data_IF_861281248078
#
_entry.id   IF_861281248078
#
_cell.length_a   1.000
_cell.length_b   1.000
_cell.length_c   1.000
_cell.angle_alpha   90.00
_cell.angle_beta   90.00
_cell.angle_gamma   90.00
#
_symmetry.space_group_name_H-M   'P 1'
#
loop_
_entity.id
_entity.type
_entity.pdbx_description
1 polymer ?
#
# COMPACT_ATOMS: atom_id res chain seq x y z
N UNK A 1 67.68 15.88 -48.47
CA UNK A 1 66.54 15.04 -48.05
C UNK A 1 66.29 15.14 -46.51
N UNK A 2 66.67 16.05 -45.66
CA UNK A 2 66.52 16.17 -44.03
C UNK A 2 65.29 17.32 -44.17
N UNK A 3 65.23 18.35 -45.09
CA UNK A 3 64.92 19.67 -44.46
C UNK A 3 62.89 19.76 -45.27
N UNK A 4 62.98 18.53 -45.99
CA UNK A 4 61.38 18.91 -46.54
C UNK A 4 60.19 18.01 -45.85
N UNK A 5 61.07 16.56 -45.06
CA UNK A 5 60.30 15.83 -43.80
C UNK A 5 59.74 16.52 -43.13
N UNK A 6 60.48 17.53 -42.24
CA UNK A 6 60.11 18.63 -41.07
C UNK A 6 58.69 19.42 -41.31
N UNK A 7 58.73 19.47 -42.49
CA UNK A 7 57.89 20.62 -43.04
C UNK A 7 56.65 19.72 -43.48
N UNK A 8 56.15 18.32 -43.63
CA UNK A 8 55.67 17.92 -43.90
C UNK A 8 54.51 17.17 -42.41
N UNK A 9 55.31 17.12 -41.57
CA UNK A 9 55.15 17.15 -40.41
C UNK A 9 54.21 18.20 -39.38
N UNK A 10 54.99 19.33 -39.79
CA UNK A 10 53.96 20.61 -39.38
C UNK A 10 52.63 21.02 -39.87
N UNK A 11 52.44 20.40 -41.23
CA UNK A 11 51.20 21.07 -41.91
C UNK A 11 50.32 19.81 -41.56
N UNK A 12 50.80 18.46 -40.54
CA UNK A 12 49.74 17.44 -40.78
C UNK A 12 49.41 17.76 -39.25
N UNK A 13 50.16 18.24 -38.27
CA UNK A 13 49.81 18.62 -36.90
C UNK A 13 48.65 20.27 -36.89
N UNK A 14 48.73 20.71 -37.79
CA UNK A 14 47.58 22.27 -38.27
C UNK A 14 46.68 22.04 -38.73
N UNK A 15 46.18 20.71 -39.11
CA UNK A 15 44.83 20.13 -39.83
C UNK A 15 43.55 19.45 -38.63
N UNK A 16 44.18 19.31 -37.84
CA UNK A 16 43.51 18.32 -37.00
C UNK A 16 42.39 19.00 -36.22
N UNK A 17 42.71 20.61 -36.29
CA UNK A 17 41.76 21.52 -35.28
C UNK A 17 40.43 22.18 -35.82
N UNK A 18 39.63 21.42 -37.24
CA UNK A 18 38.50 21.74 -38.01
C UNK A 18 37.92 20.31 -37.80
N UNK A 19 36.69 20.80 -37.53
CA UNK A 19 35.77 20.43 -37.02
C UNK A 19 35.54 18.71 -36.21
N UNK A 20 35.30 18.78 -34.70
CA UNK A 20 34.99 18.56 -34.32
C UNK A 20 33.50 19.38 -33.36
N UNK A 21 32.63 19.78 -33.94
CA UNK A 21 31.52 20.05 -33.43
C UNK A 21 31.09 18.81 -33.19
N UNK A 22 31.61 18.51 -31.60
CA UNK A 22 30.35 18.37 -30.72
C UNK A 22 28.78 18.32 -31.44
N UNK A 23 28.22 17.49 -32.47
CA UNK A 23 27.03 17.72 -32.30
C UNK A 23 26.06 17.74 -30.91
N UNK A 24 26.06 18.43 -30.32
CA UNK A 24 25.17 18.51 -29.45
C UNK A 24 23.52 18.48 -29.78
N UNK A 25 23.49 17.59 -30.83
CA UNK A 25 22.56 16.30 -31.13
C UNK A 25 21.79 15.39 -28.93
N UNK A 26 22.00 16.41 -28.12
CA UNK A 26 21.22 16.23 -27.17
C UNK A 26 20.42 15.70 -28.28
N UNK A 27 19.43 14.52 -28.46
CA UNK A 27 17.94 13.79 -28.24
C UNK A 27 17.39 14.57 -27.50
N UNK A 28 16.69 15.75 -28.27
CA UNK A 28 15.62 16.01 -27.09
C UNK A 28 14.49 15.28 -26.95
N UNK A 29 15.09 14.08 -26.15
CA UNK A 29 13.95 13.27 -25.19
C UNK A 29 12.69 14.01 -25.76
N UNK A 30 11.59 13.37 -26.48
CA UNK A 30 10.30 13.75 -26.17
C UNK A 30 9.42 13.60 -25.19
N UNK A 31 9.39 14.66 -23.99
CA UNK A 31 8.73 14.75 -22.65
C UNK A 31 7.83 14.36 -23.26
N UNK A 32 7.10 12.97 -22.65
CA UNK A 32 5.43 12.80 -22.99
C UNK A 32 5.11 13.61 -22.36
N UNK A 33 4.35 13.98 -23.37
CA UNK A 33 2.48 15.18 -22.78
C UNK A 33 1.02 14.36 -22.38
N UNK A 34 1.16 14.40 -21.26
CA UNK A 34 0.34 14.11 -20.76
C UNK A 34 -1.45 14.83 -20.91
N UNK A 35 -1.96 14.25 -21.34
CA UNK A 35 -3.81 15.17 -21.10
C UNK A 35 -4.82 14.59 -20.27
N UNK A 36 -4.51 15.27 -18.50
CA UNK A 36 -5.39 14.59 -17.78
C UNK A 36 -7.19 14.16 -18.64
N UNK A 37 -7.69 13.23 -18.44
CA UNK A 37 -8.91 12.78 -19.50
C UNK A 37 -10.13 13.08 -18.16
N UNK A 38 -9.84 12.66 -17.30
CA UNK A 38 -11.12 12.88 -15.82
C UNK A 38 -9.68 13.04 -14.39
N UNK A 39 -10.96 13.58 -13.83
CA UNK A 39 -10.04 14.15 -12.65
C UNK A 39 -10.91 13.96 -11.23
N UNK A 40 -10.58 12.91 -10.34
CA UNK A 40 -11.47 12.51 -9.42
C UNK A 40 -10.71 13.58 -7.97
N UNK A 41 -11.86 13.88 -7.14
CA UNK A 41 -11.29 14.37 -5.98
C UNK A 41 -11.02 13.65 -5.08
N UNK A 42 -9.09 14.10 -4.65
CA UNK A 42 -8.74 13.27 -3.53
C UNK A 42 -7.83 14.09 -2.82
N UNK A 43 -7.35 13.34 -1.70
CA UNK A 43 -6.40 14.21 -0.76
C UNK A 43 -5.08 14.04 -1.01
N UNK A 44 -4.18 14.37 0.21
CA UNK A 44 -2.92 14.62 -0.51
C UNK A 44 -2.00 13.52 -0.68
N UNK A 45 -0.88 13.55 -1.47
CA UNK A 45 -0.27 12.47 -1.72
C UNK A 45 0.50 11.72 -0.34
N UNK A 46 0.84 10.78 -0.40
CA UNK A 46 1.16 9.98 1.33
C UNK A 46 2.14 9.45 1.29
N UNK A 47 3.16 8.77 2.13
CA UNK A 47 4.54 8.13 1.97
C UNK A 47 4.42 7.11 3.06
N UNK A 48 4.11 5.82 2.93
CA UNK A 48 4.33 5.26 3.29
C UNK A 48 6.22 4.17 3.87
N UNK A 49 6.95 4.67 3.16
CA UNK A 49 8.17 5.08 3.57
C UNK A 49 8.90 3.60 3.47
N UNK A 50 9.38 2.87 4.67
CA UNK A 50 10.46 1.79 4.76
C UNK A 50 9.43 0.99 5.61
N UNK A 51 7.92 0.16 4.92
CA UNK A 51 7.40 -0.41 5.20
C UNK A 51 6.50 -1.37 4.11
N UNK A 52 5.79 -1.96 4.16
CA UNK A 52 5.14 -3.21 3.22
C UNK A 52 3.82 -2.95 2.98
N UNK A 53 3.44 -1.65 3.45
CA UNK A 53 1.58 -1.24 4.09
C UNK A 53 1.34 -0.71 2.24
N UNK A 54 1.60 -0.60 1.24
CA UNK A 54 1.29 -0.20 -0.15
C UNK A 54 -0.33 -0.19 0.31
N UNK A 55 -0.80 -1.78 0.20
CA UNK A 55 -2.11 -1.96 -0.40
C UNK A 55 -3.02 -0.83 1.29
N UNK A 56 -2.09 -1.01 2.55
CA UNK A 56 -3.46 0.10 3.33
C UNK A 56 -3.27 1.69 2.95
N UNK A 57 -2.20 2.50 2.67
CA UNK A 57 -2.48 3.66 1.52
C UNK A 57 -2.85 3.44 0.75
N UNK A 58 -3.08 2.44 -0.33
CA UNK A 58 -3.98 2.64 -1.78
C UNK A 58 -5.62 2.70 -1.19
N UNK A 59 -5.42 1.95 0.09
CA UNK A 59 -7.14 1.56 -0.18
C UNK A 59 -7.85 2.99 0.87
N UNK A 60 -6.51 3.51 1.45
CA UNK A 60 -7.16 4.48 2.52
C UNK A 60 -7.46 5.95 1.60
N UNK A 61 -6.56 6.07 0.74
CA UNK A 61 -6.83 7.11 -0.15
C UNK A 61 -8.14 6.71 -1.48
N UNK A 62 -8.31 5.35 -1.56
CA UNK A 62 -9.61 5.57 -2.12
C UNK A 62 -10.73 5.62 -1.04
N UNK A 63 -10.54 5.09 0.05
CA UNK A 63 -11.88 5.21 1.28
C UNK A 63 -12.02 7.19 1.04
N UNK A 64 -11.08 7.78 1.39
CA UNK A 64 -10.84 8.99 1.57
C UNK A 64 -11.34 9.77 0.15
N UNK A 65 -11.01 9.10 -0.88
CA UNK A 65 -11.97 9.37 -2.05
C UNK A 65 -13.16 9.66 -2.15
N UNK A 66 -13.34 8.17 -1.57
CA UNK A 66 -15.25 8.15 -1.39
C UNK A 66 -15.69 8.89 0.17
N UNK A 67 -15.19 9.11 0.73
CA UNK A 67 -15.70 10.19 2.22
C UNK A 67 -16.30 11.22 1.38
N UNK A 68 -15.22 12.18 0.84
CA UNK A 68 -15.62 13.40 -0.27
C UNK A 68 -16.79 13.06 -1.11
N UNK A 69 -17.00 11.90 -1.89
CA UNK A 69 -18.27 11.29 -2.82
C UNK A 69 -19.34 11.51 -2.05
N UNK A 70 -19.12 10.97 -0.68
CA UNK A 70 -20.23 10.59 0.69
C UNK A 70 -20.93 11.73 1.00
N UNK A 71 -20.00 12.95 0.27
CA UNK A 71 -20.26 14.35 1.30
C UNK A 71 -20.13 14.07 2.80
N UNK A 72 -19.24 13.53 3.22
CA UNK A 72 -18.68 13.73 4.64
C UNK A 72 -17.47 14.83 4.66
N UNK A 73 -17.09 14.95 3.45
CA UNK A 73 -15.45 15.92 3.32
C UNK A 73 -14.49 15.68 3.29
N UNK A 74 -13.68 16.31 3.42
CA UNK A 74 -11.91 16.10 3.12
C UNK A 74 -11.24 15.19 4.74
N UNK A 75 -10.91 14.05 4.60
CA UNK A 75 -10.36 13.61 6.32
C UNK A 75 -8.78 12.51 5.68
N UNK A 76 -8.26 13.41 6.58
CA UNK A 76 -6.96 12.06 6.50
C UNK A 76 -7.11 10.93 7.74
N UNK A 77 -6.95 9.89 7.16
CA UNK A 77 -7.53 8.48 7.69
C UNK A 77 -6.42 7.38 7.99
N UNK A 78 -5.56 7.08 9.09
CA UNK A 78 -4.76 6.57 9.85
C UNK A 78 -4.97 5.09 9.11
N UNK A 79 -4.11 5.06 7.87
CA UNK A 79 -3.44 3.79 6.94
C UNK A 79 -2.75 3.16 8.26
N UNK A 80 -2.28 3.26 9.19
CA UNK A 80 -1.95 2.57 10.50
C UNK A 80 -3.12 1.41 11.40
N UNK A 81 -4.24 2.27 11.99
CA UNK A 81 -4.99 1.55 12.23
C UNK A 81 -5.43 0.29 11.47
N UNK A 82 -5.11 0.10 10.04
CA UNK A 82 -5.63 -1.07 9.27
C UNK A 82 -4.81 -2.04 9.61
N UNK A 83 -3.43 -1.22 9.44
CA UNK A 83 -2.08 -2.45 9.29
C UNK A 83 -2.49 -3.10 11.05
N UNK A 84 -2.12 -2.42 12.32
CA UNK A 84 -2.18 -2.88 13.23
C UNK A 84 -4.10 -3.84 13.72
N UNK A 85 -4.76 -2.97 12.89
CA UNK A 85 -6.02 -3.94 13.34
C UNK A 85 -5.53 -5.44 12.36
N UNK A 86 -4.77 -5.27 11.15
CA UNK A 86 -4.84 -6.71 10.58
C UNK A 86 -3.62 -7.29 10.69
N UNK A 87 -2.77 -7.22 11.35
CA UNK A 87 -1.49 -8.09 12.30
C UNK A 87 -2.05 -9.37 12.99
N UNK A 88 -2.71 -8.88 13.79
CA UNK A 88 -3.15 -10.18 14.73
C UNK A 88 -4.35 -11.11 14.49
N UNK A 89 -4.92 -10.84 13.12
CA UNK A 89 -5.88 -11.73 11.89
C UNK A 89 -4.76 -12.63 11.63
N UNK A 90 -3.85 -12.03 11.04
CA UNK A 90 -2.87 -12.65 10.12
C UNK A 90 -2.12 -13.48 10.92
N UNK A 91 -1.39 -13.30 11.83
CA UNK A 91 -0.45 -13.77 13.05
C UNK A 91 -1.63 -15.17 13.11
N UNK A 92 -2.94 -15.16 13.66
CA UNK A 92 -3.44 -16.21 14.10
C UNK A 92 -3.88 -17.30 12.99
N UNK A 93 -3.70 -16.94 11.52
CA UNK A 93 -4.03 -18.05 10.25
C UNK A 93 -2.35 -18.30 10.36
N UNK A 94 -1.66 -17.73 10.33
CA UNK A 94 0.01 -18.03 10.34
C UNK A 94 0.02 -19.61 11.34
N UNK A 95 -0.42 -19.17 12.54
CA UNK A 95 -0.35 -19.72 13.57
C UNK A 95 -1.64 -21.52 13.26
N UNK A 96 -2.80 -20.90 13.00
CA UNK A 96 -3.64 -22.41 12.57
C UNK A 96 -2.90 -22.85 11.32
N UNK A 97 -2.29 -22.50 10.29
CA UNK A 97 -1.78 -23.23 9.36
C UNK A 97 -0.35 -23.52 9.68
N UNK A 98 0.28 -23.54 10.91
CA UNK A 98 1.49 -24.35 11.18
C UNK A 98 2.61 -23.40 10.43
N UNK A 99 2.58 -22.15 10.39
CA UNK A 99 3.63 -21.32 9.59
C UNK A 99 3.74 -21.74 8.14
N UNK A 100 2.17 -22.24 7.60
CA UNK A 100 2.80 -22.34 5.91
C UNK A 100 1.92 -21.72 5.08
N UNK A 101 1.36 -20.61 5.84
CA UNK A 101 0.91 -19.19 5.28
C UNK A 101 1.68 -18.04 5.17
N UNK A 102 1.61 -17.07 4.39
CA UNK A 102 1.86 -15.66 4.47
C UNK A 102 2.00 -15.27 6.04
N UNK A 103 2.94 -14.69 6.19
CA UNK A 103 2.89 -13.63 7.54
C UNK A 103 3.48 -12.72 7.20
N UNK A 104 3.35 -11.48 6.78
CA UNK A 104 4.17 -10.54 6.30
C UNK A 104 3.41 -9.05 6.60
N UNK A 105 4.03 -7.86 5.95
CA UNK A 105 3.57 -6.71 6.09
C UNK A 105 2.37 -6.28 5.15
N UNK A 106 2.94 -7.28 3.44
CA UNK A 106 1.32 -7.12 3.18
C UNK A 106 0.28 -7.57 3.27
N UNK A 107 -0.57 -6.81 1.97
CA UNK A 107 -2.30 -6.97 2.52
C UNK A 107 -2.61 -6.85 0.89
N UNK A 108 -4.30 -6.61 0.91
CA UNK A 108 -5.25 -6.65 -0.26
C UNK A 108 -6.17 -5.08 0.41
N UNK A 109 -6.69 -4.70 -1.27
CA UNK A 109 -7.40 -3.63 -0.58
C UNK A 109 -8.80 -4.11 0.53
N UNK A 110 -9.10 -5.17 0.25
CA UNK A 110 -10.40 -5.62 1.07
C UNK A 110 -10.04 -5.93 2.79
N UNK A 111 -8.47 -5.59 2.98
CA UNK A 111 -8.20 -5.68 4.36
C UNK A 111 -8.43 -4.46 4.84
N UNK A 112 -8.61 -3.46 4.19
CA UNK A 112 -9.42 -1.89 4.80
C UNK A 112 -10.14 -2.10 5.04
N UNK A 113 -11.29 -2.59 3.73
CA UNK A 113 -12.84 -2.72 3.79
C UNK A 113 -13.25 -3.87 5.38
N UNK A 114 -12.49 -4.73 5.27
CA UNK A 114 -12.84 -5.83 6.04
C UNK A 114 -12.40 -4.64 7.51
N UNK A 115 -11.41 -4.33 8.03
CA UNK A 115 -10.95 -3.57 9.23
C UNK A 115 -12.30 -2.29 9.04
N UNK A 116 -12.38 -1.38 8.26
CA UNK A 116 -13.22 -0.62 8.71
C UNK A 116 -15.26 -1.20 9.17
N UNK A 117 -15.58 -2.27 8.51
CA UNK A 117 -16.79 -3.79 9.00
C UNK A 117 -16.12 -3.84 10.73
N UNK A 118 -15.17 -4.47 10.64
CA UNK A 118 -15.01 -5.67 12.34
C UNK A 118 -14.60 -4.31 12.83
N UNK A 119 -14.15 -3.16 12.85
CA UNK A 119 -13.18 -2.27 13.78
C UNK A 119 -13.22 -0.66 13.59
N UNK A 120 -13.98 -0.47 12.48
CA UNK A 120 -13.68 0.71 12.09
C UNK A 120 -13.01 1.60 11.58
N UNK A 121 -12.58 2.87 11.51
CA UNK A 121 -11.56 3.95 11.54
C UNK A 121 -11.54 5.15 12.16
N UNK A 122 -10.31 5.37 11.92
CA UNK A 122 -9.66 6.57 12.99
C UNK A 122 -8.84 7.84 12.06
N UNK A 123 -8.99 9.16 12.62
CA UNK A 123 -8.15 10.32 11.59
C UNK A 123 -6.47 10.13 11.67
N UNK A 124 -6.00 10.50 10.90
CA UNK A 124 -4.34 10.30 11.01
C UNK A 124 -4.14 10.93 12.54
N UNK A 125 -4.65 12.11 13.00
CA UNK A 125 -3.87 12.84 14.35
C UNK A 125 -4.44 11.85 14.93
N UNK A 126 -5.26 10.82 15.21
CA UNK A 126 -6.06 10.36 16.40
C UNK A 126 -4.71 9.57 16.31
N UNK A 127 -4.21 8.24 15.11
CA UNK A 127 -3.22 7.48 15.18
C UNK A 127 -2.46 7.18 14.05
N UNK A 128 -1.28 7.89 14.92
CA UNK A 128 -0.11 8.16 13.67
C UNK A 128 0.27 6.55 13.44
N UNK A 129 0.63 5.68 14.09
CA UNK A 129 1.11 4.26 14.32
C UNK A 129 2.55 4.49 13.75
N UNK A 130 3.39 5.62 14.75
CA UNK A 130 4.75 5.85 15.48
C UNK A 130 4.74 5.56 16.69
N UNK A 131 5.60 4.70 17.17
CA UNK A 131 5.59 4.97 18.76
C UNK A 131 6.79 4.92 19.13
N UNK A 132 7.50 4.45 18.28
CA UNK A 132 9.49 4.73 18.07
C UNK A 132 10.02 5.92 18.67
N UNK A 133 10.72 5.98 19.28
CA UNK A 133 11.32 7.74 19.67
C UNK A 133 12.06 8.48 18.50
N UNK A 134 12.07 9.17 17.95
CA UNK A 134 12.62 10.77 16.97
C UNK A 134 12.68 10.30 15.62
N UNK A 135 11.69 9.84 15.24
CA UNK A 135 11.19 8.92 13.92
C UNK A 135 10.13 9.63 13.65
N UNK A 136 9.84 9.90 12.14
CA UNK A 136 8.59 10.68 11.84
C UNK A 136 8.38 9.77 10.64
N UNK A 137 9.14 8.83 10.27
CA UNK A 137 8.38 7.92 9.01
C UNK A 137 8.39 6.49 9.26
N UNK A 138 7.74 5.93 9.08
CA UNK A 138 7.14 4.34 9.16
C UNK A 138 8.84 4.13 8.46
N UNK A 139 9.59 3.07 9.66
CA UNK A 139 10.10 2.02 9.31
C UNK A 139 9.69 0.51 10.26
N UNK A 140 9.42 -0.56 9.55
CA UNK A 140 8.88 -1.86 9.65
C UNK A 140 9.95 -2.88 9.83
N UNK A 141 10.92 -2.53 9.38
CA UNK A 141 12.07 -3.89 8.96
C UNK A 141 12.17 -4.63 10.14
N UNK A 142 12.05 -3.63 11.34
CA UNK A 142 12.23 -3.92 13.12
C UNK A 142 10.78 -4.88 13.16
N UNK A 143 9.86 -4.20 13.23
CA UNK A 143 8.60 -4.42 13.77
C UNK A 143 8.25 -6.20 12.84
N UNK A 144 8.66 -5.88 11.37
CA UNK A 144 8.41 -7.54 10.69
C UNK A 144 9.07 -8.29 11.22
N UNK A 145 10.42 -8.43 11.31
CA UNK A 145 11.65 -9.20 12.06
C UNK A 145 11.07 -9.71 13.29
N UNK A 146 10.49 -9.11 14.21
CA UNK A 146 10.44 -9.39 15.78
C UNK A 146 8.95 -10.28 15.51
N UNK A 147 7.73 -9.80 14.57
CA UNK A 147 6.90 -10.49 14.68
C UNK A 147 6.69 -11.95 14.22
N UNK A 148 7.73 -11.74 12.97
CA UNK A 148 7.91 -13.07 12.54
C UNK A 148 8.38 -14.35 12.97
N UNK A 149 10.03 -14.00 13.70
CA UNK A 149 10.73 -14.45 14.21
C UNK A 149 10.28 -15.13 15.99
N UNK A 150 9.04 -14.30 16.69
CA UNK A 150 8.19 -14.34 17.84
C UNK A 150 7.37 -15.74 17.54
N UNK A 151 6.16 -15.87 16.21
CA UNK A 151 5.65 -16.93 15.28
C UNK A 151 6.49 -18.18 15.00
N UNK A 152 7.56 -18.26 14.66
CA UNK A 152 8.31 -19.24 14.71
C UNK A 152 8.41 -19.54 15.57
N UNK A 153 9.53 -19.04 16.54
CA UNK A 153 9.75 -19.57 17.26
C UNK A 153 8.44 -20.42 18.28
N UNK A 154 7.59 -19.83 18.45
CA UNK A 154 6.09 -20.09 18.83
C UNK A 154 5.44 -21.89 18.00
N UNK A 155 6.03 -22.17 16.91
CA UNK A 155 5.62 -23.19 16.08
C UNK A 155 6.13 -23.78 16.28
N UNK A 156 7.87 -23.71 16.71
CA UNK A 156 8.77 -24.65 17.02
C UNK A 156 8.73 -25.33 17.99
N UNK A 157 8.34 -24.90 19.12
CA UNK A 157 7.99 -25.31 20.76
C UNK A 157 7.64 -26.36 20.48
N UNK A 158 8.38 -27.26 21.36
CA UNK A 158 8.35 -28.98 21.64
C UNK A 158 7.32 -29.03 22.36
N UNK A 159 6.29 -27.80 23.33
CA UNK A 159 5.47 -27.98 24.16
C UNK A 159 4.09 -28.85 24.01
N UNK A 160 3.50 -29.86 24.33
CA UNK A 160 2.53 -30.62 23.63
C UNK A 160 1.40 -29.77 23.86
N UNK A 161 1.09 -29.37 24.25
CA UNK A 161 -0.02 -27.54 23.84
C UNK A 161 0.56 -26.28 23.57
N UNK A 162 0.41 -25.77 22.41
CA UNK A 162 0.22 -24.32 22.24
C UNK A 162 -0.34 -23.35 23.40
N UNK A 163 0.07 -22.38 23.98
CA UNK A 163 -0.85 -21.95 25.07
C UNK A 163 -1.38 -20.42 24.13
N UNK A 164 -2.52 -19.64 24.39
CA UNK A 164 -2.75 -18.53 24.22
C UNK A 164 -2.05 -17.02 24.88
N UNK A 165 -0.89 -17.19 24.48
CA UNK A 165 0.09 -16.26 25.40
C UNK A 165 0.83 -15.39 24.22
N UNK A 166 1.19 -16.06 22.74
CA UNK A 166 1.67 -15.73 22.03
C UNK A 166 0.46 -14.29 21.13
N UNK A 167 -0.41 -14.69 21.36
CA UNK A 167 -1.90 -13.66 21.16
C UNK A 167 -1.36 -12.59 21.38
N UNK A 168 -1.62 -12.65 22.49
CA UNK A 168 -1.52 -11.24 23.82
C UNK A 168 0.35 -10.59 23.44
N UNK A 169 1.21 -11.52 23.05
CA UNK A 169 2.51 -11.34 22.88
C UNK A 169 2.62 -10.19 21.73
N UNK A 170 1.70 -10.73 20.73
CA UNK A 170 2.04 -10.18 19.27
C UNK A 170 1.07 -8.78 19.54
N UNK A 171 0.27 -9.19 20.12
CA UNK A 171 -0.75 -7.56 20.76
C UNK A 171 0.14 -6.08 21.35
N UNK A 172 0.98 -6.97 22.28
CA UNK A 172 2.01 -6.26 22.77
C UNK A 172 2.76 -5.58 22.26
N UNK A 173 3.66 -6.10 21.10
CA UNK A 173 4.44 -5.74 20.38
C UNK A 173 4.15 -5.10 19.63
N UNK A 174 2.85 -5.27 19.05
CA UNK A 174 2.12 -3.76 18.24
C UNK A 174 2.17 -2.75 18.82
N UNK A 175 1.68 -2.62 20.34
CA UNK A 175 1.25 -1.57 20.87
C UNK A 175 2.87 -0.92 21.17
N UNK A 176 4.17 -1.88 21.72
CA UNK A 176 5.75 -0.71 21.02
C UNK A 176 5.51 -0.29 20.51
N UNK A 177 5.58 -0.69 18.85
CA UNK A 177 5.96 -0.16 17.58
C UNK A 177 4.91 0.84 16.88
N UNK A 178 3.90 0.40 17.12
CA UNK A 178 2.63 1.12 16.39
C UNK A 178 1.92 1.96 17.30
N UNK A 179 2.10 2.09 19.05
CA UNK A 179 0.90 2.39 19.55
C UNK A 179 -0.17 2.05 19.68
N UNK A 180 -0.93 2.32 21.45
CA UNK A 180 -2.11 1.48 21.67
C UNK A 180 -3.52 2.53 20.39
N UNK A 181 -3.93 1.01 19.44
CA UNK A 181 -5.25 2.09 18.74
C UNK A 181 -6.29 2.34 20.38
N UNK A 182 -6.83 3.59 20.13
CA UNK A 182 -7.89 4.01 20.46
C UNK A 182 -9.23 3.61 20.54
N UNK A 183 -9.45 3.27 21.70
CA UNK A 183 -11.24 2.48 21.81
C UNK A 183 -12.44 3.86 21.49
N UNK A 184 -12.25 4.69 21.95
CA UNK A 184 -12.51 5.99 22.21
C UNK A 184 -11.54 7.50 21.83
N UNK A 185 -12.26 8.40 20.91
CA UNK A 185 -11.34 9.78 20.59
C UNK A 185 -12.47 11.27 20.52
N UNK A 186 -11.72 12.47 20.91
CA UNK A 186 -12.23 13.07 20.16
C UNK A 186 -11.89 13.97 18.80
N UNK A 187 -12.71 13.88 17.79
CA UNK A 187 -12.99 14.94 16.63
C UNK A 187 -13.39 15.93 16.20
N UNK A 188 -12.70 17.19 15.86
CA UNK A 188 -13.66 18.54 15.82
C UNK A 188 -14.93 18.45 16.71
N UNK A 189 -14.44 18.54 18.27
CA UNK A 189 -15.30 18.59 19.15
C UNK A 189 -16.46 17.15 19.25
N UNK A 190 -16.44 15.88 18.65
CA UNK A 190 -16.82 15.22 19.22
C UNK A 190 -16.64 14.05 19.48
N UNK A 191 -17.01 13.23 20.39
CA UNK A 191 -16.15 11.33 21.43
C UNK A 191 -16.79 10.80 19.82
N UNK A 192 -16.12 10.27 19.67
CA UNK A 192 -16.75 9.34 18.65
C UNK A 192 -15.71 7.94 18.79
N UNK A 193 -16.28 6.44 18.83
CA UNK A 193 -15.35 5.42 18.49
C UNK A 193 -14.76 4.74 17.60
N UNK A 194 -13.84 4.32 17.05
CA UNK A 194 -13.22 3.77 15.62
C UNK A 194 -14.71 3.84 14.63
N UNK A 195 -15.81 2.52 14.85
CA UNK A 195 -16.90 1.78 14.70
C UNK A 195 -17.94 3.23 14.75
N UNK A 196 -18.62 4.57 15.63
CA UNK A 196 -19.43 5.55 15.23
C UNK A 196 -18.93 6.34 14.11
N UNK A 197 -17.09 6.60 14.31
CA UNK A 197 -16.97 7.61 13.06
C UNK A 197 -16.92 6.81 12.05
N UNK A 198 -16.77 5.73 11.99
CA UNK A 198 -17.15 5.02 10.56
C UNK A 198 -18.34 4.87 10.18
N UNK A 199 -19.15 4.99 11.19
CA UNK A 199 -20.78 5.12 10.92
C UNK A 199 -21.43 6.28 10.70
N UNK A 200 -20.55 7.40 11.05
CA UNK A 200 -20.74 8.73 10.49
C UNK A 200 -19.87 9.27 9.53
N UNK A 201 -19.26 8.86 8.83
CA UNK A 201 -19.04 9.08 7.58
C UNK A 201 -20.02 8.47 6.35
N UNK A 202 -20.92 7.66 6.25
CA UNK A 202 -21.46 6.75 5.46
C UNK A 202 -21.49 5.86 5.07
N UNK A 203 -19.31 5.61 4.62
CA UNK A 203 -18.68 4.70 4.04
C UNK A 203 -19.51 3.08 4.94
N UNK A 204 -20.04 2.64 3.71
CA UNK A 204 -20.57 1.12 3.91
C UNK A 204 -19.55 0.17 2.89
N UNK A 205 -18.99 -0.75 3.73
CA UNK A 205 -17.61 -1.83 3.09
C UNK A 205 -18.79 -2.51 2.06
N UNK A 206 -20.09 -2.96 2.50
CA UNK A 206 -20.95 -4.00 1.71
C UNK A 206 -20.56 -3.32 0.27
N UNK A 207 -20.76 -2.06 -0.21
CA UNK A 207 -21.85 -1.03 -1.10
C UNK A 207 -19.85 -1.58 -2.71
N UNK A 208 -19.21 -2.11 -2.22
CA UNK A 208 -17.63 -1.98 -2.55
C UNK A 208 -17.58 -3.63 -2.97
N UNK A 209 -16.98 -4.16 -4.07
CA UNK A 209 -16.55 -5.54 -4.68
C UNK A 209 -15.33 -5.12 -5.88
N UNK A 210 -14.66 -6.35 -5.10
CA UNK A 210 -13.54 -6.50 -6.28
C UNK A 210 -13.55 -7.32 -7.47
N UNK A 211 -12.95 -6.61 -8.43
CA UNK A 211 -12.63 -7.59 -9.71
C UNK A 211 -11.68 -8.03 -9.98
N UNK A 212 -11.18 -8.60 -10.88
CA UNK A 212 -9.98 -9.33 -11.54
C UNK A 212 -10.68 -10.10 -12.71
N UNK A 213 -9.21 -10.26 -13.62
CA UNK A 213 -9.76 -11.22 -15.45
C UNK A 213 -8.29 -12.15 -15.37
N UNK A 214 -8.28 -13.49 -15.15
CA UNK A 214 -7.28 -14.47 -15.28
C UNK A 214 -8.42 -15.71 -16.13
N UNK A 215 -7.23 -16.16 -16.95
CA UNK A 215 -8.03 -17.43 -17.60
C UNK A 215 -8.42 -18.31 -16.69
N UNK A 216 -7.60 -19.00 -16.03
CA UNK A 216 -7.66 -20.33 -15.42
C UNK A 216 -8.55 -20.27 -14.09
N UNK A 217 -9.48 -19.82 -14.12
CA UNK A 217 -11.03 -19.73 -13.62
C UNK A 217 -12.29 -19.45 -14.17
N UNK A 218 -13.24 -19.71 -14.30
CA UNK A 218 -14.56 -18.97 -14.94
C UNK A 218 -14.45 -17.52 -14.69
N UNK A 219 -14.85 -17.20 -15.89
CA UNK A 219 -15.48 -15.41 -16.00
C UNK A 219 -16.79 -15.38 -15.43
N UNK A 220 -17.39 -14.64 -14.86
CA UNK A 220 -18.63 -14.37 -14.18
C UNK A 220 -18.81 -15.08 -13.01
N UNK A 221 -18.09 -15.81 -12.13
CA UNK A 221 -17.92 -16.12 -10.98
C UNK A 221 -17.17 -15.14 -9.93
N UNK A 222 -17.03 -15.70 -8.72
CA UNK A 222 -16.41 -14.68 -7.60
C UNK A 222 -15.17 -15.94 -7.55
N UNK A 223 -13.93 -15.58 -7.50
CA UNK A 223 -13.10 -16.40 -7.06
C UNK A 223 -11.68 -15.79 -6.04
N UNK A 224 -11.12 -17.00 -5.22
CA UNK A 224 -10.36 -16.42 -4.56
C UNK A 224 -9.13 -15.92 -4.98
N UNK A 225 -8.45 -15.23 -5.48
CA UNK A 225 -6.96 -14.95 -6.05
C UNK A 225 -6.05 -16.05 -5.11
N UNK A 226 -5.06 -16.79 -5.61
CA UNK A 226 -4.46 -17.54 -4.61
C UNK A 226 -2.63 -17.26 -4.37
N UNK A 227 -2.64 -15.36 -4.00
CA UNK A 227 -1.80 -14.77 -3.61
C UNK A 227 -0.98 -15.13 -2.31
N UNK A 228 0.07 -14.91 -2.15
CA UNK A 228 -0.10 -14.63 -0.65
C UNK A 228 -0.67 -13.50 0.18
N UNK A 229 -0.52 -12.13 -0.18
CA UNK A 229 -1.00 -11.09 0.39
C UNK A 229 -2.71 -11.19 0.73
N UNK A 230 -3.38 -12.56 0.10
CA UNK A 230 -5.03 -12.71 0.25
C UNK A 230 -5.03 -13.80 1.48
N UNK A 231 -4.53 -13.19 2.68
CA UNK A 231 -4.09 -13.84 3.78
C UNK A 231 -5.93 -14.36 4.58
N UNK A 232 -6.72 -13.32 3.87
CA UNK A 232 -8.36 -13.24 4.68
C UNK A 232 -9.17 -14.18 3.66
N UNK A 233 -9.17 -14.91 2.61
CA UNK A 233 -9.25 -15.34 1.13
C UNK A 233 -10.40 -14.71 0.97
N UNK A 234 -10.85 -13.11 0.87
CA UNK A 234 -12.11 -12.85 0.08
C UNK A 234 -11.66 -13.07 -1.31
N UNK A 235 -12.88 -12.72 -1.76
CA UNK A 235 -13.60 -13.21 -3.43
C UNK A 235 -13.22 -11.69 -4.55
N UNK A 236 -12.62 -11.83 -5.48
CA UNK A 236 -13.11 -11.67 -6.59
C UNK A 236 -13.60 -11.90 -7.53
N UNK A 237 -14.64 -10.70 -8.28
CA UNK A 237 -15.48 -11.21 -9.20
C UNK A 237 -14.45 -11.35 -10.64
N UNK A 238 -15.00 -12.13 -11.03
CA UNK A 238 -13.71 -12.82 -12.35
C UNK A 238 -14.23 -12.48 -13.78
N UNK A 239 -14.02 -11.46 -14.64
CA UNK A 239 -14.60 -10.93 -15.84
C UNK A 239 -13.58 -10.84 -16.58
N UNK A 240 -13.87 -10.67 -17.67
CA UNK A 240 -12.86 -10.70 -18.77
C UNK A 240 -12.10 -9.17 -18.81
N UNK A 241 -10.88 -9.23 -19.42
CA UNK A 241 -10.31 -7.92 -19.74
C UNK A 241 -10.97 -6.82 -20.00
N UNK A 242 -11.36 -7.29 -21.39
CA UNK A 242 -11.86 -6.13 -21.46
C UNK A 242 -13.06 -5.54 -21.25
N UNK A 243 -14.03 -6.33 -20.43
CA UNK A 243 -15.22 -5.59 -19.78
C UNK A 243 -14.35 -5.06 -17.81
N UNK A 244 -13.19 -5.69 -17.48
CA UNK A 244 -12.31 -5.36 -16.75
C UNK A 244 -12.00 -3.63 -17.12
N UNK A 245 -11.73 -3.14 -18.18
CA UNK A 245 -10.83 -2.12 -18.61
C UNK A 245 -12.19 -1.03 -18.65
N UNK A 246 -13.48 -1.42 -19.16
CA UNK A 246 -14.87 -1.12 -19.43
C UNK A 246 -15.00 -0.14 -18.07
N UNK A 247 -14.66 -1.38 -16.68
CA UNK A 247 -15.49 -1.19 -15.74
C UNK A 247 -14.62 0.01 -15.12
N UNK A 248 -13.47 0.14 -15.27
CA UNK A 248 -12.40 1.35 -15.04
C UNK A 248 -12.42 2.76 -15.83
N UNK A 249 -12.96 2.51 -16.90
CA UNK A 249 -13.37 3.78 -17.54
C UNK A 249 -14.44 4.16 -17.63
N UNK A 250 -15.91 3.60 -16.87
CA UNK A 250 -16.77 3.93 -16.69
C UNK A 250 -16.90 4.25 -15.13
N UNK A 251 -15.82 3.93 -14.28
CA UNK A 251 -15.96 4.76 -13.03
C UNK A 251 -15.40 5.91 -12.93
N UNK A 252 -13.97 5.93 -13.26
CA UNK A 252 -13.83 7.57 -13.72
C UNK A 252 -14.74 8.18 -14.59
N UNK A 253 -14.99 7.67 -15.78
CA UNK A 253 -16.46 8.72 -16.33
C UNK A 253 -17.35 9.50 -15.32
N UNK A 254 -17.68 8.13 -14.08
CA UNK A 254 -18.82 8.80 -13.45
C UNK A 254 -18.30 9.54 -12.32
N UNK A 255 -17.11 9.74 -12.24
CA UNK A 255 -16.68 10.12 -11.23
C UNK A 255 -16.20 9.45 -9.65
N UNK A 256 -15.95 8.35 -10.05
CA UNK A 256 -15.89 7.38 -8.93
C UNK A 256 -14.19 6.92 -9.16
N UNK A 257 -13.32 7.05 -7.85
CA UNK A 257 -11.91 6.66 -7.98
C UNK A 257 -11.40 5.44 -8.13
#
# INVERSE_FOLDING_TARGET
MKKLSVLFLLILFLSSNLFLKADDKKDKKEIHKFKMLYNIENTSVKNQSNSGTCWSFSATSFLESELIRLGFGSHDISEMFFVRKSYPQKAERYMRYHGNFNFGPGGQAHDVTNVVKNFGMVPEEIYRGINYYGEDKHNHSELDAVLKAMLDATLKSKSPKTTNAWDKAVDAVLDVYLGKAPDEFEYNGKKYTPQSFAKASGFNPEDYIEFTSYTNYPFNQKVMLEVPDNWSFDLYYNVELNDLMKIMENALANGYS
#
